data_IF_797972830957
#
_entry.id   IF_797972830957
#
_cell.length_a   1.000
_cell.length_b   1.000
_cell.length_c   1.000
_cell.angle_alpha   90.00
_cell.angle_beta   90.00
_cell.angle_gamma   90.00
#
_symmetry.space_group_name_H-M   'P 1'
#
loop_
_entity.id
_entity.type
_entity.pdbx_description
1 polymer ?
#
# COMPACT_ATOMS: atom_id res chain seq x y z
N UNK A 1 23.72 -10.38 -14.31
CA UNK A 1 24.73 -9.80 -15.49
C UNK A 1 24.37 -10.98 -16.70
N UNK A 2 23.86 -10.82 -17.65
CA UNK A 2 23.78 -11.23 -18.77
C UNK A 2 24.27 -11.38 -20.05
N UNK A 3 24.41 -12.72 -20.31
CA UNK A 3 25.88 -12.76 -21.49
C UNK A 3 25.50 -11.81 -22.89
N UNK A 4 25.43 -10.62 -22.68
CA UNK A 4 25.16 -9.90 -23.56
C UNK A 4 25.44 -9.86 -25.44
N UNK A 5 26.52 -10.88 -25.15
CA UNK A 5 27.23 -10.97 -26.91
C UNK A 5 26.00 -11.69 -27.49
N UNK A 6 25.82 -12.73 -26.80
CA UNK A 6 24.54 -13.82 -27.28
C UNK A 6 23.23 -13.30 -27.70
N UNK A 7 22.52 -13.69 -28.55
CA UNK A 7 21.17 -13.30 -28.96
C UNK A 7 20.29 -13.28 -28.30
N UNK A 8 19.91 -14.41 -26.90
CA UNK A 8 19.44 -14.26 -26.08
C UNK A 8 19.59 -13.14 -24.93
N UNK A 9 20.74 -13.28 -24.62
CA UNK A 9 21.56 -12.35 -23.90
C UNK A 9 20.93 -10.88 -24.09
N UNK A 10 21.17 -10.41 -25.60
CA UNK A 10 20.67 -9.19 -25.83
C UNK A 10 19.14 -9.13 -25.47
N UNK A 11 18.49 -9.80 -26.24
CA UNK A 11 17.12 -9.96 -25.69
C UNK A 11 16.64 -9.81 -24.26
N UNK A 12 17.64 -10.40 -23.64
CA UNK A 12 17.22 -10.20 -22.40
C UNK A 12 17.23 -8.73 -21.48
N UNK A 13 18.09 -7.97 -22.04
CA UNK A 13 18.83 -6.74 -21.73
C UNK A 13 17.83 -5.39 -22.15
N UNK A 14 16.91 -6.05 -23.46
CA UNK A 14 15.89 -5.02 -23.91
C UNK A 14 14.81 -5.19 -23.02
N UNK A 15 14.43 -6.29 -21.91
CA UNK A 15 13.61 -6.18 -21.51
C UNK A 15 13.87 -5.28 -20.17
N UNK A 16 14.99 -4.98 -20.04
CA UNK A 16 15.82 -4.67 -18.45
C UNK A 16 15.48 -3.10 -18.86
N UNK A 17 14.31 -2.00 -17.80
CA UNK A 17 14.27 -0.58 -18.13
C UNK A 17 14.89 -0.14 -16.87
N UNK A 18 15.82 0.78 -16.69
CA UNK A 18 16.58 1.14 -15.63
C UNK A 18 16.26 3.23 -15.82
N UNK A 19 15.76 3.21 -14.49
CA UNK A 19 15.69 4.86 -14.45
C UNK A 19 16.32 5.71 -13.30
N UNK A 20 16.76 7.08 -13.04
CA UNK A 20 17.37 7.31 -12.20
C UNK A 20 15.94 8.41 -11.34
N UNK A 21 15.78 8.09 -10.46
CA UNK A 21 14.13 8.47 -9.83
C UNK A 21 13.22 7.83 -10.80
N UNK A 22 12.10 7.70 -10.15
CA UNK A 22 10.88 7.45 -10.97
C UNK A 22 10.20 8.36 -11.99
N UNK A 23 10.02 7.51 -12.80
CA UNK A 23 9.09 7.96 -13.87
C UNK A 23 7.51 8.24 -13.80
N UNK A 24 6.56 9.49 -14.02
CA UNK A 24 5.57 9.36 -13.96
C UNK A 24 4.44 8.38 -14.04
N UNK A 25 4.84 7.71 -15.64
CA UNK A 25 3.75 5.91 -15.72
C UNK A 25 4.09 5.45 -14.74
N UNK A 26 4.96 5.27 -13.40
CA UNK A 26 5.32 4.39 -12.61
C UNK A 26 4.52 4.51 -11.34
N UNK A 27 4.07 5.67 -11.09
CA UNK A 27 4.06 6.19 -9.81
C UNK A 27 2.44 5.61 -9.14
N UNK A 28 1.58 5.46 -9.71
CA UNK A 28 0.70 4.83 -9.35
C UNK A 28 1.16 3.03 -8.75
N UNK A 29 1.73 2.54 -9.58
CA UNK A 29 2.52 1.06 -9.39
C UNK A 29 2.69 1.23 -7.93
N UNK A 30 2.58 -0.17 -7.32
CA UNK A 30 3.08 -0.39 -6.16
C UNK A 30 4.59 -0.71 -6.05
N UNK A 31 5.67 -0.55 -5.48
CA UNK A 31 7.18 -0.69 -5.95
C UNK A 31 7.53 -1.86 -5.33
N UNK A 32 7.96 -3.02 -5.70
CA UNK A 32 8.38 -4.17 -4.58
C UNK A 32 9.86 -3.57 -4.18
N UNK A 33 10.57 -4.56 -3.50
CA UNK A 33 11.60 -4.70 -2.57
C UNK A 33 12.08 -6.03 -2.88
N UNK A 34 13.52 -5.89 -3.31
CA UNK A 34 14.22 -7.49 -3.31
C UNK A 34 14.82 -7.67 -2.34
N UNK A 35 13.79 -8.33 -1.47
CA UNK A 35 14.65 -8.93 0.48
C UNK A 35 16.01 -9.12 0.17
N UNK A 36 16.45 -10.33 -0.87
CA UNK A 36 17.75 -10.81 -0.66
C UNK A 36 18.88 -9.68 -1.27
N UNK A 37 18.20 -8.32 -1.98
CA UNK A 37 19.41 -7.15 -2.12
C UNK A 37 19.47 -5.89 -1.16
N UNK A 38 18.33 -6.08 -0.49
CA UNK A 38 17.98 -4.79 1.04
C UNK A 38 19.00 -4.44 1.76
N UNK A 39 19.96 -4.02 1.55
CA UNK A 39 20.81 -3.20 2.08
C UNK A 39 21.11 -3.54 4.35
N UNK A 40 19.73 -2.96 4.63
CA UNK A 40 19.52 -2.90 6.00
C UNK A 40 19.86 -4.44 6.53
N UNK A 41 19.34 -5.46 5.69
CA UNK A 41 19.27 -6.91 6.08
C UNK A 41 20.73 -7.41 5.70
N UNK A 42 21.49 -7.60 4.89
CA UNK A 42 22.55 -8.02 4.38
C UNK A 42 24.00 -7.03 4.74
N UNK A 43 23.63 -6.12 5.47
CA UNK A 43 25.25 -5.00 5.70
C UNK A 43 24.94 -4.84 7.18
N UNK A 44 25.52 -5.10 7.53
CA UNK A 44 25.85 -4.86 9.32
C UNK A 44 25.71 -3.39 9.57
N UNK A 45 25.02 -2.77 10.41
CA UNK A 45 24.92 -1.22 11.03
C UNK A 45 26.26 -0.19 10.89
N UNK A 46 27.75 -1.04 11.32
CA UNK A 46 28.58 -0.45 11.56
C UNK A 46 29.23 -1.01 10.17
N UNK A 47 29.11 -1.34 9.39
CA UNK A 47 30.43 -0.98 7.78
C UNK A 47 29.62 -0.02 7.08
N UNK A 48 30.83 0.86 6.52
CA UNK A 48 30.67 1.83 5.61
C UNK A 48 29.95 1.46 4.06
N UNK A 49 29.32 2.00 3.55
CA UNK A 49 28.29 2.06 2.62
C UNK A 49 28.84 3.22 1.52
N UNK A 50 28.87 3.41 0.58
CA UNK A 50 28.32 4.41 -0.49
C UNK A 50 26.85 4.37 -1.12
N UNK A 51 26.58 5.65 -1.33
CA UNK A 51 25.27 5.11 -2.58
C UNK A 51 25.84 5.97 -3.35
N UNK A 52 25.26 5.47 -4.72
CA UNK A 52 25.50 5.20 -6.19
C UNK A 52 25.33 7.04 -6.40
N UNK A 53 24.43 7.47 -6.26
CA UNK A 53 24.35 9.19 -6.74
C UNK A 53 24.91 9.95 -6.04
N UNK A 54 25.63 9.43 -4.95
CA UNK A 54 27.11 10.46 -4.42
C UNK A 54 27.70 9.90 -5.51
N UNK A 55 28.48 9.28 -5.78
CA UNK A 55 29.61 8.69 -6.30
C UNK A 55 29.66 9.13 -7.97
N UNK A 56 28.48 8.90 -8.28
CA UNK A 56 28.02 9.60 -9.82
C UNK A 56 28.36 11.09 -10.31
N UNK A 57 28.38 11.82 -8.97
CA UNK A 57 28.26 13.27 -8.97
C UNK A 57 29.74 13.29 -9.48
N UNK A 58 30.52 12.88 -8.24
CA UNK A 58 32.22 12.68 -8.26
C UNK A 58 32.47 12.56 -9.42
N UNK A 59 32.17 11.50 -10.57
CA UNK A 59 32.44 11.03 -11.96
C UNK A 59 32.14 11.84 -12.88
N UNK A 60 31.19 12.87 -12.52
CA UNK A 60 30.80 14.21 -13.35
C UNK A 60 29.07 13.80 -13.99
N UNK A 61 28.49 13.05 -13.08
CA UNK A 61 26.60 13.31 -13.62
C UNK A 61 25.92 14.17 -13.26
N UNK A 62 25.56 14.98 -14.44
CA UNK A 62 25.46 16.62 -14.41
C UNK A 62 23.99 16.50 -12.98
N UNK A 63 22.69 15.20 -13.68
CA UNK A 63 21.40 15.56 -13.41
C UNK A 63 20.91 15.20 -11.99
N UNK A 64 22.16 15.22 -10.97
CA UNK A 64 21.84 14.91 -9.96
C UNK A 64 20.31 15.74 -8.75
N UNK A 65 20.89 16.97 -9.44
CA UNK A 65 20.33 18.16 -8.63
C UNK A 65 18.83 18.28 -9.16
N UNK A 66 18.58 18.34 -10.65
CA UNK A 66 17.28 18.09 -11.21
C UNK A 66 16.44 17.23 -10.71
N UNK A 67 17.16 15.93 -10.34
CA UNK A 67 16.49 14.43 -9.84
C UNK A 67 15.69 14.74 -8.66
N UNK A 68 16.81 15.21 -7.96
CA UNK A 68 16.42 15.53 -6.42
C UNK A 68 15.06 16.30 -6.07
N UNK A 69 15.22 17.60 -7.34
CA UNK A 69 13.91 18.35 -7.46
C UNK A 69 12.89 17.84 -8.06
N UNK A 70 12.80 16.78 -8.97
CA UNK A 70 11.51 16.21 -9.68
C UNK A 70 11.08 15.81 -8.36
N UNK A 71 12.13 14.19 -7.91
CA UNK A 71 11.68 13.50 -6.95
C UNK A 71 10.77 13.93 -5.44
N UNK A 72 10.98 15.45 -5.23
CA UNK A 72 10.69 16.17 -4.03
C UNK A 72 9.45 16.53 -4.39
N UNK A 73 9.12 16.82 -5.83
CA UNK A 73 7.49 17.26 -6.60
C UNK A 73 6.69 16.05 -6.50
N UNK A 74 7.48 15.15 -6.76
CA UNK A 74 6.85 13.53 -7.12
C UNK A 74 6.18 13.13 -5.44
N UNK A 75 6.94 12.96 -4.81
CA UNK A 75 6.89 12.52 -3.35
C UNK A 75 5.64 13.22 -2.32
N UNK A 76 5.54 14.53 -2.54
CA UNK A 76 4.44 15.46 -2.20
C UNK A 76 3.12 14.98 -2.77
N UNK A 77 2.95 14.14 -4.66
CA UNK A 77 1.96 14.07 -5.11
C UNK A 77 1.57 12.99 -4.44
N UNK A 78 2.38 12.22 -4.40
CA UNK A 78 2.43 10.58 -4.01
C UNK A 78 1.86 10.78 -2.64
N UNK A 79 1.98 11.36 -2.03
CA UNK A 79 1.53 11.35 -0.47
C UNK A 79 0.33 12.12 -0.50
N UNK A 80 -0.23 13.38 -1.27
CA UNK A 80 -1.81 13.50 -1.47
C UNK A 80 -2.38 12.39 -1.62
N UNK A 81 -2.47 11.46 -2.88
CA UNK A 81 -2.71 10.26 -3.17
C UNK A 81 -2.85 9.20 -2.53
N UNK A 82 -2.10 8.75 -1.64
CA UNK A 82 -1.94 8.03 -0.72
C UNK A 82 -2.96 7.94 0.24
N UNK A 83 -2.89 9.51 1.07
CA UNK A 83 -3.82 9.77 1.62
C UNK A 83 -5.39 10.09 1.52
N UNK A 84 -5.36 10.46 0.36
CA UNK A 84 -6.92 10.37 -0.19
C UNK A 84 -7.02 8.44 -0.33
N UNK A 85 -6.71 7.62 -1.00
CA UNK A 85 -6.82 6.04 -1.05
C UNK A 85 -7.12 5.69 0.01
N UNK A 86 -6.25 5.44 1.60
CA UNK A 86 -6.48 5.58 2.47
C UNK A 86 -7.80 5.91 3.40
N UNK A 87 -8.13 7.24 3.03
CA UNK A 87 -9.51 7.63 3.37
C UNK A 87 -10.63 6.73 2.63
N UNK A 88 -10.85 6.72 1.68
CA UNK A 88 -11.56 5.82 0.63
C UNK A 88 -11.57 4.70 1.43
N UNK A 89 -10.57 3.97 1.18
CA UNK A 89 -11.10 2.82 1.73
C UNK A 89 -10.86 2.62 3.66
N UNK A 90 -10.72 3.49 3.50
CA UNK A 90 -11.67 3.42 5.74
C UNK A 90 -13.15 3.20 5.52
N UNK A 91 -13.51 4.43 5.05
CA UNK A 91 -14.94 4.56 4.18
C UNK A 91 -16.00 3.20 3.56
N UNK A 92 -15.06 2.68 3.06
CA UNK A 92 -15.65 1.25 2.41
C UNK A 92 -15.53 0.54 3.52
N UNK A 93 -14.71 0.39 4.51
CA UNK A 93 -14.56 -0.64 5.97
C UNK A 93 -15.52 -0.25 6.26
N UNK A 94 -16.13 1.05 6.89
CA UNK A 94 -16.28 1.41 7.20
C UNK A 94 -18.02 1.19 7.72
N UNK A 95 -18.38 1.38 5.85
CA UNK A 95 -19.28 0.76 5.47
C UNK A 95 -19.81 -0.94 5.15
N UNK A 96 -18.64 -1.38 5.13
CA UNK A 96 -18.89 -3.45 5.08
C UNK A 96 -19.36 -3.44 6.90
N UNK A 97 -18.27 -2.92 8.09
CA UNK A 97 -19.02 -3.13 8.94
C UNK A 97 -20.02 -2.73 9.91
N UNK A 98 -20.88 -1.75 9.03
CA UNK A 98 -22.19 -1.33 9.53
C UNK A 98 -23.28 -2.00 9.10
N UNK A 99 -22.81 -2.81 7.63
CA UNK A 99 -23.70 -3.32 7.01
C UNK A 99 -23.67 -5.06 7.50
N UNK A 100 -22.49 -5.37 8.25
CA UNK A 100 -22.56 -6.86 9.26
C UNK A 100 -23.54 -6.58 10.56
N UNK A 101 -22.58 -5.46 10.96
CA UNK A 101 -23.28 -4.93 12.51
C UNK A 101 -24.83 -5.76 12.35
N UNK A 102 -25.62 -5.01 11.66
CA UNK A 102 -26.87 -4.80 11.07
C UNK A 102 -27.17 -6.07 11.10
N UNK A 103 -26.44 -6.52 9.95
CA UNK A 103 -26.64 -8.10 9.99
C UNK A 103 -26.54 -8.98 11.18
N UNK A 104 -25.43 -9.00 11.72
CA UNK A 104 -25.57 -9.93 13.03
C UNK A 104 -26.59 -9.51 14.08
N UNK A 105 -27.28 -8.26 14.52
CA UNK A 105 -28.52 -8.19 15.19
C UNK A 105 -29.60 -8.83 14.65
N UNK A 106 -29.84 -8.74 13.37
CA UNK A 106 -30.90 -9.98 12.76
C UNK A 106 -30.71 -11.06 12.98
N UNK A 107 -29.46 -11.96 12.99
CA UNK A 107 -29.42 -13.10 12.90
C UNK A 107 -30.07 -13.57 14.47
N UNK A 108 -29.50 -12.90 15.30
CA UNK A 108 -29.49 -12.70 16.98
C UNK A 108 -31.02 -12.48 17.29
N UNK A 109 -31.49 -11.96 16.67
CA UNK A 109 -32.92 -11.45 17.12
C UNK A 109 -34.35 -12.62 16.19
N UNK A 110 -33.68 -13.10 15.28
CA UNK A 110 -34.21 -14.03 14.38
C UNK A 110 -34.15 -15.75 15.61
N UNK A 111 -32.62 -15.83 16.44
CA UNK A 111 -32.34 -17.42 17.17
C UNK A 111 -32.77 -17.30 18.50
N UNK A 112 -33.54 -15.79 18.57
CA UNK A 112 -34.12 -15.36 20.23
C UNK A 112 -35.49 -15.30 20.25
N UNK A 113 -36.20 -15.27 18.60
CA UNK A 113 -37.60 -15.04 18.43
C UNK A 113 -38.47 -16.05 19.05
N UNK A 114 -37.81 -17.47 19.26
CA UNK A 114 -38.49 -18.76 19.79
C UNK A 114 -38.38 -18.26 21.40
N UNK A 115 -37.49 -17.89 22.33
CA UNK A 115 -37.46 -17.57 23.52
C UNK A 115 -38.11 -16.40 24.20
N UNK A 116 -38.23 -15.30 23.18
CA UNK A 116 -39.13 -14.02 23.30
C UNK A 116 -40.54 -13.98 22.94
N UNK A 117 -40.96 -15.24 22.24
CA UNK A 117 -42.35 -15.03 21.76
C UNK A 117 -43.06 -14.18 22.67
N UNK A 118 -43.42 -14.37 23.54
CA UNK A 118 -44.06 -13.81 24.63
C UNK A 118 -44.13 -12.14 24.38
N UNK A 119 -43.31 -11.48 24.03
CA UNK A 119 -42.61 -10.21 23.90
C UNK A 119 -43.70 -9.62 23.26
N UNK A 120 -43.51 -10.31 21.67
CA UNK A 120 -43.98 -10.13 20.62
C UNK A 120 -45.98 -9.58 20.82
N UNK A 121 -46.37 -10.29 21.66
CA UNK A 121 -47.83 -10.28 21.70
C UNK A 121 -48.33 -9.04 21.97
N UNK A 122 -47.57 -8.11 23.01
CA UNK A 122 -47.82 -6.67 23.73
C UNK A 122 -47.34 -5.64 23.08
N UNK A 123 -46.48 -5.84 22.09
CA UNK A 123 -45.93 -4.48 21.46
C UNK A 123 -44.46 -3.97 21.95
N UNK A 124 -43.87 -4.52 22.56
CA UNK A 124 -42.46 -4.18 23.02
C UNK A 124 -41.20 -4.70 21.65
N UNK A 125 -40.78 -3.50 21.48
CA UNK A 125 -39.50 -4.11 20.87
C UNK A 125 -38.48 -4.98 21.31
N UNK A 126 -37.88 -6.37 20.69
CA UNK A 126 -37.12 -7.13 21.18
C UNK A 126 -35.95 -6.34 22.17
N UNK A 127 -35.69 -6.51 23.45
CA UNK A 127 -34.81 -6.01 24.00
C UNK A 127 -33.37 -6.05 23.30
N UNK A 128 -33.18 -5.88 22.34
CA UNK A 128 -31.90 -5.59 21.81
C UNK A 128 -31.04 -4.42 22.59
N UNK A 129 -30.10 -5.12 23.46
CA UNK A 129 -29.27 -3.48 24.25
C UNK A 129 -28.63 -2.73 23.29
N UNK A 130 -29.07 -1.67 23.41
CA UNK A 130 -28.47 -0.17 22.04
C UNK A 130 -27.03 -0.56 22.56
N UNK A 131 -26.23 -0.92 21.09
CA UNK A 131 -24.84 -0.98 21.48
C UNK A 131 -24.87 0.85 21.68
N UNK A 132 -24.26 0.57 22.55
CA UNK A 132 -23.22 2.06 23.43
C UNK A 132 -22.26 1.88 21.99
N UNK A 133 -22.19 3.02 21.48
CA UNK A 133 -21.31 3.55 20.42
C UNK A 133 -20.73 5.02 21.32
#
# INVERSE_FOLDING_TARGET
MMPHKTNRGKKAMSLLHCYDGMPPRFMHIRKMRAVTAYRHLRLDANRPFTRLGRLMIDFGWKHAKLISVLEKKRKIKQKVETKERIETFERKIKKSISKLKQQAIKNVAQAMKDKYSFLTKYEWNLPIEKSTA
#
